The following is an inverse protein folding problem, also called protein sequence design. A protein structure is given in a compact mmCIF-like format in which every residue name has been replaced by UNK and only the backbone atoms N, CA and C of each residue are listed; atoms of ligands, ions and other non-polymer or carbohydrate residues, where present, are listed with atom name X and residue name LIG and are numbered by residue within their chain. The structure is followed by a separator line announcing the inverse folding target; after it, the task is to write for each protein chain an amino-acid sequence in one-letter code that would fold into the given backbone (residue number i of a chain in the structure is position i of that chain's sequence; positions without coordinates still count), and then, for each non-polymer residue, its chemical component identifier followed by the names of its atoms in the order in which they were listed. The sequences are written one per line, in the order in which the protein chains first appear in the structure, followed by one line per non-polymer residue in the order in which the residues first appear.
data_IF_242886320958
#
_entry.id   IF_242886320958
#
_cell.length_a   1.000
_cell.length_b   1.000
_cell.length_c   1.000
_cell.angle_alpha   90.00
_cell.angle_beta   90.00
_cell.angle_gamma   90.00
#
_symmetry.space_group_name_H-M   'P 1'
#
loop_
_entity.id
_entity.type
_entity.pdbx_description
1 polymer ?
#
# COMPACT_ATOMS: atom_id res chain seq x y z
N UNK A 1 -11.99 35.55 -33.39
CA UNK A 1 -10.83 35.30 -32.72
C UNK A 1 -10.97 35.53 -31.03
N UNK A 2 -10.27 33.79 -30.23
CA UNK A 2 -10.70 34.70 -28.48
C UNK A 2 -9.35 35.40 -28.64
N UNK A 3 -9.94 36.36 -27.61
CA UNK A 3 -8.99 37.53 -26.89
C UNK A 3 -7.74 37.05 -26.01
N UNK A 4 -6.66 37.03 -26.29
CA UNK A 4 -5.19 36.77 -26.21
C UNK A 4 -5.49 36.56 -24.37
N UNK A 5 -5.81 37.73 -23.85
CA UNK A 5 -5.85 37.91 -22.32
C UNK A 5 -7.02 36.65 -21.99
N UNK A 6 -8.19 36.71 -21.94
CA UNK A 6 -8.62 35.81 -21.96
C UNK A 6 -8.28 34.18 -21.99
N UNK A 7 -7.76 34.10 -22.86
CA UNK A 7 -6.88 32.65 -22.98
C UNK A 7 -5.91 32.53 -21.83
N UNK A 8 -4.94 33.31 -21.75
CA UNK A 8 -4.01 33.40 -20.29
C UNK A 8 -4.57 33.46 -19.76
N UNK A 9 -5.84 34.07 -18.95
CA UNK A 9 -6.72 33.72 -17.77
C UNK A 9 -7.26 32.41 -17.57
N UNK A 10 -7.81 32.09 -18.63
CA UNK A 10 -8.51 30.38 -18.75
C UNK A 10 -7.37 29.65 -18.26
N UNK A 11 -6.20 29.76 -18.87
CA UNK A 11 -5.53 28.72 -18.69
C UNK A 11 -4.37 29.45 -18.41
N UNK A 12 -3.80 29.55 -16.61
CA UNK A 12 -2.81 30.40 -16.04
C UNK A 12 -1.69 29.12 -15.59
N UNK A 13 -0.22 30.05 -15.04
CA UNK A 13 0.67 28.88 -15.25
C UNK A 13 0.00 27.76 -13.92
N UNK A 14 0.44 26.80 -14.16
CA UNK A 14 0.52 25.73 -13.33
C UNK A 14 -0.83 24.79 -13.32
N UNK A 15 -1.87 25.90 -14.17
CA UNK A 15 -3.06 24.79 -14.38
C UNK A 15 -2.81 23.66 -15.04
N UNK A 16 -3.51 22.45 -14.59
CA UNK A 16 -3.37 21.40 -15.52
C UNK A 16 -4.68 20.81 -16.16
N UNK A 17 -4.75 20.40 -17.42
CA UNK A 17 -5.53 19.90 -18.38
C UNK A 17 -5.10 18.44 -18.39
N UNK A 18 -6.58 17.33 -18.27
CA UNK A 18 -6.49 16.11 -18.38
C UNK A 18 -7.36 15.81 -20.39
N UNK A 19 -6.68 14.65 -20.56
CA UNK A 19 -6.27 14.04 -21.93
C UNK A 19 -6.97 12.77 -21.74
N UNK A 20 -8.18 12.41 -22.59
CA UNK A 20 -8.29 11.05 -22.98
C UNK A 20 -7.81 10.47 -23.95
N UNK A 21 -6.84 10.98 -24.28
CA UNK A 21 -5.66 10.10 -25.37
C UNK A 21 -4.21 10.34 -24.64
N UNK A 22 -3.29 9.16 -25.84
CA UNK A 22 -2.07 9.32 -25.21
C UNK A 22 -0.95 10.65 -26.38
N UNK A 23 -1.39 11.95 -27.05
CA UNK A 23 -1.39 12.39 -27.93
C UNK A 23 0.12 13.65 -27.23
N UNK A 24 0.93 14.30 -27.89
CA UNK A 24 1.57 14.95 -27.29
C UNK A 24 0.66 16.58 -27.25
N UNK A 25 1.05 16.61 -25.97
CA UNK A 25 0.05 17.81 -25.51
C UNK A 25 1.33 19.26 -25.24
N UNK A 26 2.33 19.07 -25.63
CA UNK A 26 3.20 20.03 -24.75
C UNK A 26 3.38 21.20 -25.33
N UNK A 27 2.18 21.30 -26.38
CA UNK A 27 2.07 22.92 -27.45
C UNK A 27 0.86 22.95 -27.59
N UNK A 28 -0.25 22.60 -26.43
CA UNK A 28 -1.23 22.49 -26.23
C UNK A 28 -1.89 24.23 -26.36
N UNK A 29 -2.55 25.06 -27.32
CA UNK A 29 -3.14 26.27 -27.39
C UNK A 29 -1.95 27.25 -27.40
N UNK A 30 -1.56 26.80 -27.53
CA UNK A 30 -0.09 27.65 -28.06
C UNK A 30 1.03 27.58 -26.73
N UNK A 31 0.43 27.22 -25.61
CA UNK A 31 1.49 27.17 -24.82
C UNK A 31 2.55 26.26 -24.34
N UNK A 32 3.59 26.16 -23.20
CA UNK A 32 3.81 25.13 -23.23
C UNK A 32 3.69 24.18 -21.92
N UNK A 33 3.66 23.00 -21.77
CA UNK A 33 3.00 22.04 -20.96
C UNK A 33 4.05 20.59 -20.41
N UNK A 34 4.12 20.36 -19.51
CA UNK A 34 4.55 19.27 -19.11
C UNK A 34 3.87 18.00 -18.69
N UNK A 35 4.22 16.91 -18.90
CA UNK A 35 3.43 15.91 -18.55
C UNK A 35 3.55 15.72 -16.72
N UNK A 36 2.46 15.17 -16.38
CA UNK A 36 3.05 14.79 -14.81
C UNK A 36 1.79 13.33 -14.32
N UNK A 37 1.65 13.42 -12.85
CA UNK A 37 1.24 12.31 -12.54
C UNK A 37 1.10 11.01 -13.49
N UNK A 38 2.35 10.58 -14.07
CA UNK A 38 2.57 9.41 -14.74
C UNK A 38 3.05 7.96 -13.74
N UNK A 39 1.61 7.44 -13.71
CA UNK A 39 1.45 6.28 -13.32
C UNK A 39 0.95 6.35 -11.65
N UNK A 40 0.25 7.28 -11.37
CA UNK A 40 0.11 7.98 -10.06
C UNK A 40 -1.12 8.46 -10.09
N UNK A 41 -1.75 8.28 -9.35
CA UNK A 41 -3.09 9.27 -8.82
C UNK A 41 -3.28 10.42 -8.09
N UNK A 42 -4.34 11.59 -9.02
CA UNK A 42 -4.05 13.06 -8.35
C UNK A 42 -5.10 12.67 -7.01
N UNK A 43 -4.50 13.38 -5.90
CA UNK A 43 -4.95 13.74 -4.71
C UNK A 43 -5.00 14.80 -4.28
N UNK A 44 -6.16 15.28 -3.49
CA UNK A 44 -6.01 16.88 -3.11
C UNK A 44 -5.40 17.18 -2.06
N UNK A 45 -4.84 18.42 -2.18
CA UNK A 45 -3.77 19.05 -1.34
C UNK A 45 -4.70 19.05 0.17
N UNK A 46 -3.92 18.50 1.34
CA UNK A 46 -4.51 18.80 2.60
C UNK A 46 -3.03 19.30 3.19
N UNK A 47 -3.15 20.68 3.80
CA UNK A 47 -2.48 21.14 4.48
C UNK A 47 -1.44 20.42 6.21
N UNK A 48 -3.13 19.92 6.64
CA UNK A 48 -3.13 18.96 7.82
C UNK A 48 -2.90 17.90 8.00
N UNK A 49 -2.50 16.93 6.91
CA UNK A 49 -2.29 15.81 6.13
C UNK A 49 -0.99 15.42 6.31
N UNK A 50 0.14 15.21 6.56
CA UNK A 50 1.29 15.04 6.53
C UNK A 50 1.52 14.41 5.07
N UNK A 51 1.06 13.70 4.62
CA UNK A 51 1.04 12.68 3.26
C UNK A 51 0.89 13.92 2.38
N UNK A 52 -0.15 14.45 1.88
CA UNK A 52 -0.42 15.32 1.47
C UNK A 52 -0.48 16.58 1.36
N UNK A 53 0.05 17.71 2.39
CA UNK A 53 0.89 18.66 2.67
C UNK A 53 1.58 19.73 1.74
N UNK A 54 2.11 18.64 0.89
CA UNK A 54 3.02 20.07 -0.58
C UNK A 54 2.61 19.75 -1.65
N UNK A 55 2.22 20.42 -2.43
CA UNK A 55 2.37 19.99 -3.92
C UNK A 55 3.30 19.84 -4.72
N UNK A 56 3.06 18.75 -5.43
CA UNK A 56 3.86 17.93 -6.42
C UNK A 56 4.74 16.61 -5.39
N UNK A 57 4.00 16.52 -3.69
CA UNK A 57 4.38 15.78 -3.33
C UNK A 57 4.15 13.89 -3.68
N UNK A 58 4.70 12.99 -3.93
CA UNK A 58 4.47 11.66 -4.39
C UNK A 58 4.79 10.87 -3.29
N UNK A 59 4.20 10.03 -3.24
CA UNK A 59 4.11 8.75 -2.59
C UNK A 59 3.31 7.31 -3.12
N UNK A 60 2.75 6.34 -1.71
CA UNK A 60 2.11 5.43 -2.38
C UNK A 60 2.74 4.21 -2.49
N UNK A 61 2.07 2.92 -3.04
CA UNK A 61 2.47 1.77 -3.34
C UNK A 61 1.57 1.03 -4.25
N UNK A 62 2.38 0.24 -5.36
CA UNK A 62 1.12 0.08 -6.05
C UNK A 62 0.63 -1.44 -5.72
N UNK A 63 2.06 -2.50 -5.20
CA UNK A 63 1.50 -3.54 -4.95
C UNK A 63 2.23 -3.25 -3.02
N UNK A 64 1.56 -4.54 -2.01
CA UNK A 64 1.61 -4.13 -1.00
C UNK A 64 2.53 -5.77 -0.45
N UNK A 65 3.73 -5.60 0.36
CA UNK A 65 3.43 -7.21 0.91
C UNK A 65 3.51 -6.66 2.29
N UNK A 66 2.40 -7.52 3.13
CA UNK A 66 2.37 -7.45 4.73
C UNK A 66 3.50 -7.95 5.47
N UNK A 67 3.47 -6.77 6.25
CA UNK A 67 4.86 -6.68 7.18
C UNK A 67 4.31 -8.15 8.36
N UNK A 68 5.14 -8.33 9.46
CA UNK A 68 4.38 -9.10 10.32
C UNK A 68 3.89 -8.15 11.65
N UNK A 69 3.71 -6.70 11.47
CA UNK A 69 2.81 -6.42 12.17
C UNK A 69 1.55 -6.14 11.97
N UNK A 70 1.58 -6.32 10.56
CA UNK A 70 0.16 -5.91 9.99
C UNK A 70 -0.79 -7.35 10.10
N UNK A 71 -0.05 -8.50 10.57
CA UNK A 71 -0.57 -9.44 10.49
C UNK A 71 -1.90 -8.78 11.46
N UNK A 72 -3.07 -10.05 11.74
CA UNK A 72 -4.26 -9.66 13.07
C UNK A 72 -3.75 -11.01 14.11
N UNK A 73 -3.60 -10.48 15.26
CA UNK A 73 -3.53 -11.22 16.07
C UNK A 73 -4.07 -12.90 16.04
N UNK A 74 -3.55 -13.83 15.69
CA UNK A 74 -4.30 -15.11 15.54
C UNK A 74 -3.82 -16.08 16.99
N UNK A 75 -5.07 -16.64 17.29
CA UNK A 75 -4.67 -17.64 18.42
C UNK A 75 -4.77 -19.07 17.35
N UNK A 76 -3.45 -19.55 17.63
CA UNK A 76 -3.61 -21.07 17.67
C UNK A 76 -4.04 -22.18 18.65
N UNK A 77 -5.61 -22.92 18.08
CA UNK A 77 -6.29 -23.84 18.66
C UNK A 77 -5.53 -24.80 18.67
N UNK A 78 -4.72 -25.86 19.50
CA UNK A 78 -4.29 -27.17 19.09
C UNK A 78 -5.75 -27.77 18.71
N UNK A 79 -5.61 -28.41 17.58
CA UNK A 79 -6.95 -29.18 17.12
C UNK A 79 -6.97 -30.30 18.10
N UNK A 80 -7.66 -30.01 19.59
CA UNK A 80 -8.00 -31.47 20.52
C UNK A 80 -8.75 -32.63 19.39
N UNK A 81 -7.94 -33.64 19.10
CA UNK A 81 -8.26 -35.24 18.54
C UNK A 81 -7.94 -35.57 20.00
N UNK A 82 -7.52 -34.86 21.13
CA UNK A 82 -7.90 -36.03 22.60
C UNK A 82 -8.10 -34.85 23.40
N UNK A 83 -8.89 -35.10 24.22
CA UNK A 83 -9.50 -34.08 25.41
C UNK A 83 -8.39 -33.98 26.61
N UNK A 84 -7.39 -33.63 26.34
CA UNK A 84 -6.11 -33.24 27.45
C UNK A 84 -6.06 -32.10 27.49
N UNK A 85 -6.98 -31.28 28.67
CA UNK A 85 -6.94 -29.70 28.71
C UNK A 85 -5.57 -29.33 29.29
N UNK A 86 -5.08 -28.54 28.20
CA UNK A 86 -3.58 -28.07 28.13
C UNK A 86 -3.99 -27.13 28.86
N UNK A 87 -3.45 -27.00 30.61
CA UNK A 87 -3.13 -26.03 31.44
C UNK A 87 -1.99 -25.90 31.59
N UNK A 88 -1.14 -24.89 30.69
CA UNK A 88 -0.06 -24.66 30.57
C UNK A 88 0.35 -23.26 29.77
N UNK A 89 0.45 -22.09 30.42
CA UNK A 89 1.03 -20.90 30.09
C UNK A 89 2.14 -20.87 28.92
N UNK A 90 1.60 -20.51 28.00
CA UNK A 90 2.72 -19.59 26.96
C UNK A 90 3.74 -18.97 27.28
N UNK A 91 5.40 -19.22 27.25
CA UNK A 91 6.28 -18.12 27.76
C UNK A 91 6.76 -18.18 26.01
N UNK A 92 7.36 -16.83 25.66
CA UNK A 92 8.28 -16.74 24.67
C UNK A 92 9.57 -17.24 25.31
N UNK A 93 10.12 -18.26 24.20
CA UNK A 93 11.48 -18.73 24.37
C UNK A 93 12.73 -17.57 23.73
N UNK A 94 13.89 -17.33 24.73
CA UNK A 94 14.44 -16.42 24.23
C UNK A 94 15.62 -16.67 23.11
N UNK A 95 15.03 -15.74 21.78
CA UNK A 95 15.97 -16.50 20.43
C UNK A 95 15.39 -17.56 19.54
N UNK A 96 13.97 -17.95 19.68
CA UNK A 96 13.30 -18.64 18.83
C UNK A 96 11.83 -17.31 18.25
N UNK A 97 11.29 -17.99 17.08
CA UNK A 97 10.25 -17.62 16.75
C UNK A 97 8.97 -18.49 17.08
N UNK A 98 9.12 -19.43 18.12
CA UNK A 98 8.03 -20.05 18.61
C UNK A 98 7.72 -20.22 19.96
N UNK A 99 6.54 -20.18 20.22
CA UNK A 99 6.02 -20.63 21.84
C UNK A 99 5.78 -22.12 21.94
N UNK A 100 7.03 -21.91 23.20
CA UNK A 100 7.27 -23.56 23.41
C UNK A 100 5.87 -23.88 24.69
N UNK A 101 5.12 -25.16 24.45
CA UNK A 101 4.23 -25.32 25.33
C UNK A 101 5.19 -25.47 26.94
N UNK A 102 4.78 -25.01 27.86
CA UNK A 102 5.45 -25.49 29.39
C UNK A 102 4.71 -26.68 30.08
N UNK A 103 4.78 -28.24 29.48
CA UNK A 103 4.08 -28.81 29.58
C UNK A 103 5.43 -29.73 30.89
N UNK A 104 5.33 -29.82 31.93
CA UNK A 104 5.72 -30.52 32.43
C UNK A 104 6.12 -32.31 32.00
N UNK A 105 6.07 -32.26 31.28
CA UNK A 105 5.78 -33.79 30.52
C UNK A 105 7.03 -34.22 29.78
N UNK A 106 7.79 -34.77 30.21
CA UNK A 106 8.99 -35.52 29.40
C UNK A 106 8.90 -36.24 28.28
N UNK A 107 7.58 -36.47 27.90
CA UNK A 107 7.22 -37.95 26.69
C UNK A 107 8.11 -37.35 25.17
N UNK A 108 8.61 -38.35 24.65
CA UNK A 108 9.33 -37.91 23.76
C UNK A 108 7.52 -38.00 22.31
N UNK A 109 6.68 -38.34 23.18
CA UNK A 109 5.40 -38.00 21.82
C UNK A 109 4.39 -36.79 22.29
N UNK A 110 5.19 -35.91 23.38
CA UNK A 110 4.07 -34.84 23.21
C UNK A 110 3.97 -34.13 21.81
N UNK A 111 3.22 -33.67 21.15
CA UNK A 111 2.68 -33.32 20.24
C UNK A 111 3.43 -31.87 20.26
N UNK A 112 4.47 -31.48 20.09
CA UNK A 112 4.90 -30.48 19.51
C UNK A 112 4.14 -30.18 18.70
N UNK A 113 3.48 -28.51 19.04
CA UNK A 113 3.12 -28.22 17.68
C UNK A 113 4.00 -27.59 17.63
N UNK A 114 5.08 -28.36 16.38
CA UNK A 114 5.89 -27.32 15.66
C UNK A 114 5.04 -26.17 14.72
N UNK A 115 5.39 -25.36 15.02
CA UNK A 115 4.86 -23.88 14.76
C UNK A 115 5.97 -23.97 13.27
N UNK A 116 6.11 -25.14 13.12
CA UNK A 116 6.35 -25.82 11.41
C UNK A 116 4.91 -25.66 10.77
N UNK A 117 4.20 -24.80 11.17
CA UNK A 117 3.34 -24.81 9.83
C UNK A 117 4.45 -23.64 9.22
N UNK A 118 5.34 -23.98 8.36
CA UNK A 118 5.84 -23.00 7.14
C UNK A 118 4.86 -22.53 6.32
N UNK A 119 3.62 -22.51 6.26
CA UNK A 119 2.82 -22.39 5.63
C UNK A 119 2.14 -21.00 6.15
N UNK A 120 2.91 -20.12 7.08
CA UNK A 120 2.74 -18.62 6.93
C UNK A 120 3.07 -18.83 5.76
N UNK A 121 2.24 -18.32 4.46
CA UNK A 121 3.04 -17.79 3.40
C UNK A 121 3.95 -16.51 2.92
N UNK A 122 4.98 -16.56 2.74
CA UNK A 122 5.52 -15.34 2.57
C UNK A 122 4.53 -14.77 1.61
N UNK A 123 4.95 -13.71 2.40
CA UNK A 123 3.59 -12.91 2.35
C UNK A 123 4.21 -12.69 0.54
N UNK A 124 2.88 -12.81 -0.49
CA UNK A 124 3.84 -12.36 -1.85
C UNK A 124 2.52 -10.92 -1.95
N UNK A 125 2.88 -9.87 -2.62
CA UNK A 125 3.09 -8.69 -2.83
C UNK A 125 1.40 -8.87 -3.38
N UNK A 126 0.35 -8.28 -3.04
CA UNK A 126 -0.67 -8.25 -3.71
C UNK A 126 -0.97 -6.72 -3.90
N UNK A 127 -2.18 -6.63 -5.20
CA UNK A 127 -2.65 -5.51 -5.67
C UNK A 127 -3.32 -4.45 -4.89
N UNK A 128 -2.62 -3.20 -4.33
CA UNK A 128 -3.05 -2.01 -3.87
C UNK A 128 -3.86 -1.26 -4.45
N UNK A 129 -4.13 -1.22 -5.92
CA UNK A 129 -5.16 -0.35 -6.44
C UNK A 129 -6.29 -0.61 -6.82
N UNK A 130 -7.20 0.18 -6.33
CA UNK A 130 -8.70 0.47 -7.06
C UNK A 130 -8.28 0.25 -8.30
N UNK A 131 -9.84 -0.23 -8.60
CA UNK A 131 -10.47 0.14 -10.20
C UNK A 131 -9.82 1.77 -10.56
N UNK A 132 -9.47 1.83 -12.05
CA UNK A 132 -8.95 3.35 -12.62
C UNK A 132 -9.15 3.08 -14.19
N UNK A 133 -9.16 4.45 -14.45
CA UNK A 133 -9.39 4.55 -15.76
C UNK A 133 -8.18 5.57 -16.38
N UNK A 134 -7.33 5.37 -17.14
CA UNK A 134 -5.67 5.94 -17.73
C UNK A 134 -6.40 7.32 -18.03
N UNK A 135 -5.82 8.38 -17.70
CA UNK A 135 -5.80 9.78 -18.20
C UNK A 135 -4.60 10.35 -18.34
N UNK A 136 -4.06 11.71 -19.46
CA UNK A 136 -3.33 11.87 -19.92
C UNK A 136 -3.17 13.37 -18.74
N UNK A 137 -2.58 13.73 -17.61
CA UNK A 137 -2.17 14.23 -16.65
C UNK A 137 -1.46 15.44 -17.77
N UNK A 138 -1.66 16.88 -17.92
CA UNK A 138 -0.18 18.29 -18.20
C UNK A 138 -0.34 19.51 -17.67
N UNK A 139 0.38 19.83 -17.14
CA UNK A 139 0.34 21.02 -16.80
C UNK A 139 1.25 22.19 -17.46
N UNK A 140 0.69 23.13 -17.33
CA UNK A 140 1.50 24.51 -17.98
C UNK A 140 2.51 25.25 -17.18
N UNK A 141 3.90 25.17 -17.94
CA UNK A 141 4.95 25.59 -17.36
C UNK A 141 5.84 27.25 -18.18
N UNK A 142 4.55 26.95 -19.23
CA UNK A 142 5.28 28.53 -19.66
C UNK A 142 3.68 28.79 -20.86
#
# INVERSE_FOLDING_TARGET
MLNPKLLVEAFPLNKVEVFFDALDHSNFLGFTWERIAEGKFPVGYNPNDSDYNQIGKTGGEKAHKLTKEELPPTYIYPNEGNNDPITGGYEPTPGADYYSLKTGVTNSNSPKLTANNPIMHTPLAHENRPPYIVMAFWKRIA
#
